data_IF_454706230260
#
_entry.id   IF_454706230260
#
_cell.length_a   1.000
_cell.length_b   1.000
_cell.length_c   1.000
_cell.angle_alpha   90.00
_cell.angle_beta   90.00
_cell.angle_gamma   90.00
#
_symmetry.space_group_name_H-M   'P 1'
#
loop_
_entity.id
_entity.type
_entity.pdbx_description
1 polymer ?
#
# COMPACT_ATOMS: atom_id res chain seq x y z
N UNK A 1 14.71 -56.67 -22.51
CA UNK A 1 13.79 -55.48 -21.34
C UNK A 1 15.38 -54.36 -21.32
N UNK A 2 14.68 -53.46 -21.76
CA UNK A 2 14.97 -52.20 -21.37
C UNK A 2 14.68 -51.53 -20.47
N UNK A 3 15.71 -51.78 -19.76
CA UNK A 3 15.82 -50.80 -17.91
C UNK A 3 15.46 -49.43 -18.78
N UNK A 4 14.27 -49.12 -18.26
CA UNK A 4 13.57 -47.76 -18.14
C UNK A 4 14.28 -46.85 -16.93
N UNK A 5 15.46 -46.34 -17.01
CA UNK A 5 16.11 -45.48 -16.54
C UNK A 5 15.27 -44.01 -16.47
N UNK A 6 14.14 -44.01 -16.49
CA UNK A 6 13.15 -43.39 -15.87
C UNK A 6 13.31 -42.11 -14.33
N UNK A 7 13.67 -40.65 -14.62
CA UNK A 7 13.97 -39.98 -13.70
C UNK A 7 12.85 -40.31 -12.39
N UNK A 8 12.89 -40.99 -11.09
CA UNK A 8 12.30 -41.33 -10.12
C UNK A 8 11.57 -40.14 -9.61
N UNK A 9 10.35 -40.33 -9.88
CA UNK A 9 9.26 -39.23 -9.34
C UNK A 9 9.28 -38.72 -8.16
N UNK A 10 9.19 -37.36 -7.90
CA UNK A 10 9.43 -36.92 -6.08
C UNK A 10 8.39 -37.41 -5.68
N UNK A 11 8.44 -38.62 -4.75
CA UNK A 11 7.25 -39.33 -3.65
C UNK A 11 6.48 -38.50 -3.02
N UNK A 12 6.57 -36.74 -3.07
CA UNK A 12 6.10 -35.48 -2.70
C UNK A 12 5.39 -35.21 -3.71
N UNK A 13 5.87 -34.70 -4.91
CA UNK A 13 5.07 -33.75 -5.86
C UNK A 13 4.94 -34.23 -7.36
N UNK A 14 4.80 -35.92 -7.09
CA UNK A 14 4.72 -36.76 -7.88
C UNK A 14 5.26 -36.14 -8.89
N UNK A 15 6.54 -35.35 -9.54
CA UNK A 15 6.65 -34.61 -10.83
C UNK A 15 7.73 -35.45 -11.22
N UNK A 16 8.15 -35.34 -12.59
CA UNK A 16 9.14 -36.43 -12.72
C UNK A 16 10.04 -35.86 -13.68
N UNK A 17 9.98 -34.68 -13.50
CA UNK A 17 11.11 -33.50 -14.36
C UNK A 17 12.50 -33.39 -13.43
N UNK A 18 12.26 -34.02 -12.21
CA UNK A 18 14.11 -34.15 -11.76
C UNK A 18 13.97 -32.99 -11.35
N UNK A 19 13.10 -31.58 -10.67
CA UNK A 19 13.48 -30.61 -10.65
C UNK A 19 13.06 -30.33 -8.83
N UNK A 20 12.73 -31.75 -8.40
CA UNK A 20 12.40 -31.70 -6.74
C UNK A 20 13.79 -32.66 -6.39
N UNK A 21 13.92 -31.89 -4.90
CA UNK A 21 15.17 -32.45 -4.58
C UNK A 21 14.90 -34.03 -3.76
N UNK A 22 15.83 -34.98 -4.61
CA UNK A 22 15.37 -36.25 -3.69
C UNK A 22 15.14 -36.51 -2.25
N UNK A 23 16.09 -35.26 -1.46
CA UNK A 23 16.11 -35.41 0.19
C UNK A 23 15.62 -33.63 -0.05
N UNK A 24 14.40 -33.34 0.46
CA UNK A 24 13.66 -32.08 0.61
C UNK A 24 14.24 -31.74 2.17
N UNK A 25 15.41 -30.64 1.91
CA UNK A 25 16.21 -29.88 2.73
C UNK A 25 15.77 -28.52 3.00
N UNK A 26 15.56 -28.08 4.29
CA UNK A 26 15.85 -26.36 4.88
C UNK A 26 16.91 -26.41 4.38
N UNK A 27 17.06 -24.60 4.17
CA UNK A 27 18.65 -24.47 4.28
C UNK A 27 18.28 -23.86 6.09
N UNK A 28 19.72 -24.42 6.61
CA UNK A 28 19.78 -24.90 7.94
C UNK A 28 18.83 -24.89 8.73
N UNK A 29 18.01 -26.13 8.11
CA UNK A 29 17.04 -26.88 8.83
C UNK A 29 15.89 -25.65 9.44
N UNK A 30 15.72 -24.75 9.05
CA UNK A 30 15.11 -23.52 9.32
C UNK A 30 14.17 -22.59 8.35
N UNK A 31 14.73 -22.52 7.32
CA UNK A 31 14.38 -21.85 6.11
C UNK A 31 14.26 -22.67 4.41
N UNK A 32 12.91 -22.00 4.16
CA UNK A 32 13.21 -21.99 2.82
C UNK A 32 12.68 -20.86 1.92
N UNK A 33 13.24 -21.02 0.46
CA UNK A 33 13.07 -19.85 -0.25
C UNK A 33 11.85 -19.94 -1.12
N UNK A 34 11.17 -18.91 -2.11
CA UNK A 34 10.02 -18.72 -3.05
C UNK A 34 10.46 -18.19 -3.93
N UNK A 35 10.56 -18.66 -5.54
CA UNK A 35 10.60 -17.25 -6.43
C UNK A 35 9.10 -17.05 -6.56
N UNK A 36 9.03 -15.98 -6.84
CA UNK A 36 7.67 -15.32 -6.92
C UNK A 36 7.15 -15.58 -8.40
N UNK A 37 6.17 -16.30 -8.86
CA UNK A 37 6.16 -16.73 -10.40
C UNK A 37 5.17 -15.06 -10.93
N UNK A 38 4.48 -15.08 -12.11
CA UNK A 38 3.42 -14.62 -13.02
C UNK A 38 2.15 -14.62 -11.83
N UNK A 39 1.62 -15.66 -11.21
CA UNK A 39 -0.03 -15.61 -10.81
C UNK A 39 0.89 -15.69 -9.29
N UNK A 40 1.69 -14.62 -8.52
CA UNK A 40 2.34 -15.13 -7.42
C UNK A 40 1.03 -13.86 -5.83
N UNK A 41 0.32 -13.19 -6.84
CA UNK A 41 -0.32 -12.33 -6.51
C UNK A 41 -1.89 -12.97 -6.53
N UNK A 42 -2.26 -14.06 -6.44
CA UNK A 42 -3.37 -14.99 -6.66
C UNK A 42 -3.08 -16.09 -5.79
N UNK A 43 -1.69 -16.95 -5.88
CA UNK A 43 -1.39 -18.25 -5.19
C UNK A 43 0.00 -18.32 -5.78
N UNK A 44 0.44 -18.49 -4.58
CA UNK A 44 2.14 -18.85 -4.12
C UNK A 44 2.03 -20.33 -4.00
N UNK A 45 3.12 -21.16 -4.71
CA UNK A 45 3.09 -22.40 -4.30
C UNK A 45 4.07 -22.87 -3.08
N UNK A 46 4.06 -23.86 -2.35
CA UNK A 46 5.35 -24.35 -1.26
C UNK A 46 6.59 -25.17 -2.18
N UNK A 47 7.53 -24.77 -2.43
CA UNK A 47 8.33 -25.61 -3.38
C UNK A 47 8.05 -27.51 -2.38
N UNK A 48 8.65 -28.03 -3.59
CA UNK A 48 8.38 -29.97 -3.19
C UNK A 48 9.48 -29.97 -2.08
N UNK A 49 10.87 -29.40 -1.85
CA UNK A 49 11.98 -29.63 -0.97
C UNK A 49 11.02 -29.14 0.48
N UNK A 50 9.96 -28.26 0.53
CA UNK A 50 9.53 -27.31 1.77
C UNK A 50 8.39 -28.05 2.42
N UNK A 51 8.01 -28.15 1.39
CA UNK A 51 6.51 -28.72 1.34
C UNK A 51 5.78 -29.80 3.00
N UNK A 52 6.91 -30.56 3.18
CA UNK A 52 6.68 -31.44 4.01
C UNK A 52 6.78 -31.12 5.80
N UNK A 53 7.94 -29.42 5.55
CA UNK A 53 7.88 -29.04 7.09
C UNK A 53 7.17 -27.94 7.48
N UNK A 54 6.36 -27.44 5.91
CA UNK A 54 4.74 -26.28 5.95
C UNK A 54 4.34 -26.98 6.78
N UNK A 55 4.12 -28.58 6.02
CA UNK A 55 2.38 -29.30 6.49
C UNK A 55 2.62 -29.50 7.96
N UNK A 56 3.48 -29.72 8.53
CA UNK A 56 4.36 -30.17 9.60
C UNK A 56 4.01 -29.06 10.83
N UNK A 57 4.67 -27.98 10.27
CA UNK A 57 4.41 -26.57 11.27
C UNK A 57 3.02 -26.29 10.77
N UNK A 58 2.08 -26.75 10.49
CA UNK A 58 0.86 -26.62 10.08
C UNK A 58 -0.26 -27.22 10.79
N UNK A 59 0.47 -28.63 11.03
CA UNK A 59 0.09 -29.51 12.19
C UNK A 59 -0.77 -30.34 11.14
N UNK A 60 -0.40 -30.43 9.65
CA UNK A 60 -1.17 -31.82 8.84
C UNK A 60 -0.70 -32.57 9.51
N UNK A 61 -1.37 -34.29 9.69
CA UNK A 61 -0.77 -35.35 9.98
C UNK A 61 -0.09 -35.74 8.79
N UNK A 62 0.88 -36.48 9.21
CA UNK A 62 1.99 -37.31 8.78
C UNK A 62 1.19 -38.23 7.60
N UNK A 63 -0.35 -38.36 7.33
CA UNK A 63 -0.91 -39.47 6.96
C UNK A 63 -2.08 -38.34 5.90
N UNK A 64 -1.81 -36.93 5.81
CA UNK A 64 -2.56 -35.75 5.52
C UNK A 64 -2.32 -35.47 3.94
N UNK A 65 -0.80 -35.68 3.76
CA UNK A 65 0.07 -35.06 2.84
C UNK A 65 -0.88 -35.82 1.76
N UNK A 66 -1.79 -36.62 1.15
CA UNK A 66 -2.34 -36.55 -0.08
C UNK A 66 -4.18 -35.82 0.56
N UNK A 67 -4.04 -35.41 1.51
CA UNK A 67 -5.90 -35.10 2.16
C UNK A 67 -5.94 -34.03 1.67
N UNK A 68 -7.07 -33.33 0.68
CA UNK A 68 -7.69 -32.29 0.36
C UNK A 68 -7.80 -31.10 1.78
N UNK A 69 -7.30 -30.62 2.12
CA UNK A 69 -7.13 -29.49 3.59
C UNK A 69 -7.19 -28.67 3.19
N UNK A 70 -7.96 -27.26 3.87
CA UNK A 70 -7.64 -26.16 3.78
C UNK A 70 -7.37 -25.30 5.42
N UNK A 71 -6.26 -25.23 5.81
CA UNK A 71 -5.84 -24.96 7.30
C UNK A 71 -5.99 -23.16 7.11
N UNK A 72 -5.78 -22.18 8.30
CA UNK A 72 -5.23 -20.92 8.36
C UNK A 72 -3.86 -21.18 8.78
N UNK A 73 -3.20 -20.15 8.34
CA UNK A 73 -1.77 -20.16 8.86
C UNK A 73 -1.56 -18.50 8.93
N UNK A 74 -0.36 -18.14 10.15
CA UNK A 74 -0.50 -16.81 10.68
C UNK A 74 1.05 -16.07 10.12
N UNK A 75 1.19 -15.31 8.96
CA UNK A 75 2.47 -15.17 8.26
C UNK A 75 2.91 -13.50 8.99
N UNK A 76 4.15 -13.90 9.70
CA UNK A 76 4.59 -12.60 10.56
C UNK A 76 5.72 -12.25 9.56
N UNK A 77 6.07 -10.63 9.80
CA UNK A 77 7.09 -9.87 9.56
C UNK A 77 7.75 -9.27 10.73
N UNK A 78 8.75 -8.86 10.81
CA UNK A 78 10.49 -8.28 11.06
C UNK A 78 9.29 -6.91 11.48
N UNK A 79 8.90 -6.18 10.76
CA UNK A 79 8.03 -4.95 10.51
C UNK A 79 6.72 -5.05 11.51
N UNK A 80 6.56 -5.94 12.40
CA UNK A 80 5.31 -6.18 13.08
C UNK A 80 4.05 -6.65 12.35
N UNK A 81 4.04 -6.77 11.42
CA UNK A 81 2.70 -6.90 9.98
C UNK A 81 2.22 -8.70 10.65
N UNK A 82 1.11 -8.97 10.40
CA UNK A 82 0.39 -10.14 10.88
C UNK A 82 -0.78 -10.66 9.87
N UNK A 83 -0.59 -11.64 8.79
CA UNK A 83 -1.58 -11.74 7.84
C UNK A 83 -2.08 -13.24 8.07
N UNK A 84 -3.70 -13.28 8.44
CA UNK A 84 -4.06 -14.90 8.57
C UNK A 84 -4.53 -14.91 6.98
N UNK A 85 -3.53 -15.67 6.39
CA UNK A 85 -3.83 -16.77 5.21
C UNK A 85 -4.18 -17.98 5.11
N UNK A 86 -4.90 -18.39 4.05
CA UNK A 86 -4.91 -19.55 4.00
C UNK A 86 -4.47 -20.23 3.37
N UNK A 87 -3.87 -21.60 3.92
CA UNK A 87 -3.12 -22.62 3.06
C UNK A 87 -3.49 -23.70 2.68
N UNK A 88 -4.08 -23.66 1.66
CA UNK A 88 -4.44 -25.24 0.51
C UNK A 88 -3.55 -26.00 0.31
N UNK A 89 -3.57 -27.32 0.82
CA UNK A 89 -3.32 -28.81 0.56
C UNK A 89 -3.74 -29.18 -0.45
N UNK A 90 -3.04 -30.15 -1.32
CA UNK A 90 -3.74 -31.02 -1.80
C UNK A 90 -2.82 -32.04 -2.71
N UNK A 91 -2.80 -33.52 -2.81
CA UNK A 91 -2.13 -34.43 -3.01
C UNK A 91 -0.68 -34.12 -3.93
N UNK A 92 -0.66 -33.61 -4.43
CA UNK A 92 0.72 -33.28 -5.37
C UNK A 92 1.25 -31.49 -4.73
N UNK A 93 -0.07 -30.68 -4.31
CA UNK A 93 0.70 -29.57 -4.05
C UNK A 93 0.16 -28.66 -2.85
N UNK A 94 1.25 -28.14 -2.30
CA UNK A 94 0.72 -27.02 -1.26
C UNK A 94 0.89 -25.33 -1.95
N UNK A 95 -0.21 -24.19 -1.26
CA UNK A 95 -0.07 -22.99 -1.45
C UNK A 95 -0.61 -22.02 -0.39
N UNK A 96 -0.16 -20.94 -0.79
CA UNK A 96 -1.13 -19.58 0.27
C UNK A 96 -2.08 -19.47 -0.94
N UNK A 97 -2.73 -18.60 -0.75
CA UNK A 97 -4.10 -17.82 -1.15
C UNK A 97 -5.05 -17.04 -0.58
N UNK A 98 -5.60 -15.92 -0.60
CA UNK A 98 -6.79 -15.35 -0.20
C UNK A 98 -6.28 -14.07 -0.35
N UNK A 99 -7.10 -12.58 -0.10
CA UNK A 99 -7.23 -11.58 0.27
C UNK A 99 -6.15 -11.38 0.91
N UNK A 100 -5.58 -12.28 2.05
CA UNK A 100 -4.41 -11.44 2.89
C UNK A 100 -2.93 -12.09 2.75
N UNK A 101 -3.09 -12.88 2.12
CA UNK A 101 -1.89 -13.41 0.74
C UNK A 101 -1.77 -11.73 0.00
N UNK A 102 -3.12 -11.77 -0.20
CA UNK A 102 -2.52 -10.11 -1.76
C UNK A 102 -2.31 -9.05 -0.66
N UNK A 103 -2.55 -9.14 0.40
CA UNK A 103 -2.20 -7.42 1.62
C UNK A 103 -1.04 -7.59 1.86
N UNK A 104 -0.43 -9.13 2.17
CA UNK A 104 1.32 -9.50 2.52
C UNK A 104 2.18 -8.60 1.27
N UNK A 105 1.95 -9.23 -0.20
CA UNK A 105 2.70 -8.48 -1.12
C UNK A 105 2.30 -7.34 -1.13
N UNK A 106 0.93 -7.41 -1.52
CA UNK A 106 0.98 -5.03 -1.53
C UNK A 106 1.64 -4.41 -0.63
N UNK A 107 1.74 -5.02 0.57
CA UNK A 107 2.60 -4.18 1.94
C UNK A 107 3.83 -3.98 1.79
N UNK A 108 4.67 -4.97 1.00
CA UNK A 108 6.12 -4.74 0.51
C UNK A 108 6.20 -4.49 -0.74
N UNK A 109 5.54 -4.53 -1.90
CA UNK A 109 5.60 -3.99 -3.27
C UNK A 109 6.19 -5.01 -3.47
N UNK A 110 6.07 -6.54 -3.46
CA UNK A 110 6.65 -7.29 -4.10
C UNK A 110 6.29 -7.51 -5.89
N UNK A 111 7.26 -8.18 -6.27
CA UNK A 111 7.18 -8.01 -7.78
C UNK A 111 8.13 -9.22 -8.01
N UNK A 112 7.35 -9.93 -9.81
CA UNK A 112 7.62 -11.15 -10.59
C UNK A 112 8.90 -11.48 -9.93
N UNK A 113 9.89 -12.61 -10.14
CA UNK A 113 11.13 -13.01 -9.99
C UNK A 113 11.49 -12.82 -9.02
N UNK A 114 10.93 -11.89 -7.59
CA UNK A 114 11.69 -11.83 -6.46
C UNK A 114 11.39 -12.72 -5.59
N UNK A 115 12.70 -12.91 -4.84
CA UNK A 115 12.43 -14.24 -3.90
C UNK A 115 12.68 -14.01 -2.11
N UNK A 116 11.84 -14.73 -2.20
CA UNK A 116 10.80 -14.37 -0.53
C UNK A 116 11.30 -15.40 0.52
N UNK A 117 11.78 -15.20 1.51
CA UNK A 117 12.41 -16.05 2.03
C UNK A 117 11.39 -16.54 3.83
N UNK A 118 11.26 -17.59 4.06
CA UNK A 118 10.30 -17.97 4.88
C UNK A 118 11.02 -18.82 6.02
N UNK A 119 10.72 -18.24 7.42
CA UNK A 119 10.90 -19.30 8.61
C UNK A 119 10.17 -19.70 9.27
N UNK A 120 9.95 -21.05 9.40
CA UNK A 120 9.25 -22.05 10.10
C UNK A 120 9.69 -22.66 11.56
N UNK A 121 10.98 -22.05 11.70
CA UNK A 121 11.35 -22.56 13.08
C UNK A 121 12.18 -21.34 13.41
N UNK A 122 11.42 -19.95 14.25
CA UNK A 122 12.27 -18.82 14.66
C UNK A 122 12.62 -19.47 15.69
N UNK A 123 14.17 -19.03 16.20
CA UNK A 123 14.66 -19.80 17.35
C UNK A 123 14.27 -18.99 18.88
N UNK A 124 13.37 -18.40 18.87
CA UNK A 124 13.03 -17.65 19.92
C UNK A 124 11.36 -17.52 20.60
N UNK A 125 10.84 -18.86 20.00
CA UNK A 125 9.47 -19.50 20.55
C UNK A 125 10.12 -20.98 20.64
N UNK A 126 9.57 -21.23 22.32
CA UNK A 126 9.93 -22.16 23.17
C UNK A 126 8.29 -23.32 23.42
N UNK A 127 7.57 -22.66 22.35
CA UNK A 127 5.88 -23.02 22.26
C UNK A 127 5.66 -23.86 21.08
N UNK A 128 5.52 -24.99 21.48
CA UNK A 128 5.77 -26.02 20.46
C UNK A 128 3.96 -26.12 19.59
N UNK A 129 3.25 -25.07 20.21
CA UNK A 129 1.92 -24.59 19.85
C UNK A 129 2.34 -23.61 18.39
N UNK A 130 3.07 -22.59 18.23
CA UNK A 130 3.66 -21.68 17.60
C UNK A 130 3.25 -22.36 16.09
N UNK A 131 2.35 -22.46 15.48
CA UNK A 131 2.31 -22.44 13.90
C UNK A 131 2.49 -21.19 13.23
N UNK A 132 2.79 -19.82 13.83
CA UNK A 132 3.44 -18.85 12.87
C UNK A 132 4.61 -19.21 11.71
N UNK A 133 4.39 -18.66 10.53
CA UNK A 133 5.70 -18.26 9.37
C UNK A 133 6.15 -17.31 9.38
N UNK A 134 7.26 -17.30 9.72
CA UNK A 134 8.35 -16.16 9.64
C UNK A 134 8.41 -15.58 8.22
N UNK A 135 8.07 -14.32 7.69
CA UNK A 135 8.29 -14.13 6.26
C UNK A 135 9.17 -12.79 6.13
N UNK A 136 10.85 -13.25 5.86
CA UNK A 136 11.96 -12.56 5.91
C UNK A 136 12.10 -11.67 4.97
N UNK A 137 11.62 -10.62 4.92
CA UNK A 137 11.28 -9.26 4.07
C UNK A 137 12.61 -8.55 4.97
N UNK A 138 13.35 -8.13 4.10
CA UNK A 138 14.56 -6.67 4.53
C UNK A 138 14.17 -5.73 3.59
N UNK A 139 13.55 -5.39 2.69
CA UNK A 139 12.77 -4.41 2.26
C UNK A 139 11.84 -3.86 3.32
N UNK A 140 11.29 -2.50 3.09
CA UNK A 140 10.69 -1.79 4.37
C UNK A 140 9.79 -1.97 3.64
N UNK A 141 8.34 -1.77 4.24
CA UNK A 141 6.71 -1.78 3.97
C UNK A 141 6.69 -0.51 3.53
N UNK A 142 5.78 -0.78 2.00
CA UNK A 142 5.11 0.05 1.26
C UNK A 142 4.24 0.86 1.43
N UNK A 143 3.42 -0.19 2.01
CA UNK A 143 1.51 0.69 2.47
C UNK A 143 1.54 0.29 4.13
N UNK A 144 0.93 0.90 4.64
CA UNK A 144 0.67 0.99 5.91
C UNK A 144 -0.72 -0.36 6.64
N UNK A 145 -0.65 -0.19 7.60
CA UNK A 145 -1.54 -0.86 7.93
C UNK A 145 -2.78 -0.50 8.13
N UNK A 146 -2.80 0.71 8.63
CA UNK A 146 -4.44 1.80 8.49
C UNK A 146 -4.49 1.53 6.76
N UNK A 147 -4.05 1.55 5.86
CA UNK A 147 -4.48 1.10 4.57
C UNK A 147 -5.05 0.28 4.21
N UNK A 148 -4.72 -0.88 5.04
CA UNK A 148 -5.68 -2.37 4.91
C UNK A 148 -7.19 -2.44 5.60
N UNK A 149 -7.08 -1.80 6.62
CA UNK A 149 -8.29 -1.46 7.62
C UNK A 149 -9.02 -0.20 7.41
N UNK A 150 -9.22 0.45 6.16
CA UNK A 150 -9.37 2.07 5.21
C UNK A 150 -11.05 1.36 4.42
N UNK A 151 -11.11 2.34 3.85
CA UNK A 151 -12.52 1.95 3.36
C UNK A 151 -12.17 1.15 2.09
N UNK A 152 -13.00 0.62 1.34
CA UNK A 152 -12.27 0.57 -0.31
C UNK A 152 -12.25 1.91 -0.89
N UNK A 153 -13.04 3.16 -0.16
CA UNK A 153 -12.91 5.02 -1.13
C UNK A 153 -11.52 5.02 -0.91
N UNK A 154 -11.03 4.98 0.20
CA UNK A 154 -10.02 5.49 0.67
C UNK A 154 -8.85 4.35 0.03
N UNK A 155 -9.14 3.65 0.17
CA UNK A 155 -7.60 2.75 -0.71
C UNK A 155 -7.76 3.45 -2.20
N UNK A 156 -9.09 3.15 -3.17
CA UNK A 156 -9.00 3.82 -4.45
C UNK A 156 -8.09 5.46 -4.42
N UNK A 157 -8.66 6.29 -3.31
CA UNK A 157 -7.57 7.45 -3.50
C UNK A 157 -6.01 7.20 -3.38
N UNK A 158 -5.65 6.51 -2.16
CA UNK A 158 -4.46 6.42 -2.17
C UNK A 158 -3.41 5.85 -3.35
N UNK A 159 -4.27 4.57 -3.89
CA UNK A 159 -3.64 3.88 -5.36
C UNK A 159 -3.59 4.72 -6.21
N UNK A 160 -4.82 5.62 -6.34
CA UNK A 160 -4.59 6.56 -7.59
C UNK A 160 -4.16 8.19 -7.08
N UNK A 161 -3.14 8.19 -6.38
CA UNK A 161 -2.62 9.48 -6.15
C UNK A 161 -1.50 9.85 -6.82
N UNK A 162 -1.64 11.02 -7.45
CA UNK A 162 -0.44 11.46 -7.85
C UNK A 162 0.61 12.20 -7.44
N UNK A 163 1.63 11.85 -7.76
CA UNK A 163 3.11 12.32 -7.56
C UNK A 163 3.61 12.95 -7.91
N UNK A 164 4.15 14.38 -7.93
CA UNK A 164 4.77 15.24 -8.50
C UNK A 164 6.57 14.59 -8.31
N UNK A 165 7.38 14.76 -9.04
CA UNK A 165 8.79 14.54 -8.91
C UNK A 165 9.32 14.89 -7.43
N UNK A 166 9.75 13.89 -6.77
CA UNK A 166 10.27 13.81 -5.51
C UNK A 166 9.25 14.02 -4.80
N UNK A 167 7.95 13.31 -4.54
CA UNK A 167 7.26 13.62 -3.44
C UNK A 167 6.57 12.46 -3.17
N UNK A 168 6.80 11.58 -3.44
CA UNK A 168 6.54 9.97 -3.67
C UNK A 168 6.53 9.32 -2.35
N UNK A 169 5.47 9.17 -1.44
CA UNK A 169 5.31 8.86 -0.01
C UNK A 169 5.75 7.53 0.54
N UNK A 170 6.12 7.49 1.21
CA UNK A 170 7.00 6.30 2.31
C UNK A 170 5.83 5.72 3.15
N UNK A 171 6.05 4.61 4.01
CA UNK A 171 4.63 3.73 4.37
C UNK A 171 3.85 4.59 5.43
N UNK A 172 5.20 5.66 6.59
CA UNK A 172 4.31 5.82 7.72
C UNK A 172 3.81 7.29 6.87
N UNK A 173 4.25 7.73 6.01
CA UNK A 173 3.74 8.88 5.30
C UNK A 173 2.38 8.38 4.70
N UNK A 174 2.48 7.28 4.20
CA UNK A 174 1.19 7.00 3.19
C UNK A 174 -0.17 6.95 4.36
N UNK A 175 0.35 6.32 5.91
CA UNK A 175 -0.60 6.61 6.56
C UNK A 175 -0.73 7.87 7.58
N UNK A 176 -0.19 8.78 7.14
CA UNK A 176 -1.02 10.02 7.23
C UNK A 176 -1.83 10.90 5.86
N UNK A 177 -1.57 10.35 4.84
CA UNK A 177 -2.81 10.15 3.77
C UNK A 177 -4.40 9.46 4.05
N UNK A 178 -4.10 8.44 4.34
CA UNK A 178 -5.26 7.73 4.81
C UNK A 178 -5.95 8.67 6.01
N UNK A 179 -5.73 9.15 7.22
CA UNK A 179 -5.97 9.38 8.03
C UNK A 179 -6.75 10.52 7.25
N UNK A 180 -5.60 11.59 6.57
CA UNK A 180 -5.97 12.72 5.64
C UNK A 180 -7.55 12.46 5.14
N UNK A 181 -7.60 11.54 4.53
CA UNK A 181 -8.83 11.06 3.88
C UNK A 181 -9.85 10.69 4.56
N UNK A 182 -9.72 10.45 5.82
CA UNK A 182 -10.21 10.47 6.90
C UNK A 182 -11.10 11.63 7.30
N UNK A 183 -10.36 12.56 7.92
CA UNK A 183 -10.53 13.94 7.94
C UNK A 183 -11.47 14.46 6.67
N UNK A 184 -11.73 14.09 5.64
CA UNK A 184 -12.04 14.49 4.42
C UNK A 184 -13.60 14.23 4.58
N UNK A 185 -13.79 13.00 4.42
CA UNK A 185 -15.12 12.30 4.81
C UNK A 185 -15.86 12.79 5.78
N UNK A 186 -15.04 12.96 7.07
CA UNK A 186 -15.48 13.53 8.25
C UNK A 186 -15.71 15.00 8.46
N UNK A 187 -15.15 15.98 7.52
CA UNK A 187 -15.18 17.36 7.24
C UNK A 187 -16.95 17.59 6.16
N UNK A 188 -16.79 16.72 5.66
CA UNK A 188 -17.81 16.41 4.10
C UNK A 188 -19.45 15.72 5.15
N UNK A 189 -18.74 15.46 5.96
CA UNK A 189 -20.31 14.50 6.45
C UNK A 189 -20.50 15.51 7.55
N UNK A 190 -19.84 16.77 8.39
CA UNK A 190 -20.20 17.55 9.07
C UNK A 190 -21.17 18.76 8.30
N UNK A 191 -20.35 19.40 7.70
CA UNK A 191 -20.81 20.22 6.58
C UNK A 191 -21.95 19.70 5.38
N UNK A 192 -22.39 18.62 5.35
CA UNK A 192 -23.56 18.17 4.95
C UNK A 192 -23.68 18.15 3.20
N UNK A 193 -22.02 17.99 3.06
CA UNK A 193 -21.62 17.65 0.81
C UNK A 193 -22.11 16.51 0.60
N UNK A 194 -22.76 16.83 -0.57
CA UNK A 194 -22.67 15.70 -1.16
C UNK A 194 -22.04 14.57 -1.03
N UNK A 195 -22.24 13.28 -0.76
CA UNK A 195 -21.42 12.07 -1.13
C UNK A 195 -21.50 11.75 -2.97
N UNK A 196 -22.23 12.36 -3.32
CA UNK A 196 -22.36 11.98 -4.39
C UNK A 196 -21.47 12.65 -6.11
N UNK A 197 -20.29 11.68 -6.56
CA UNK A 197 -19.44 12.41 -7.60
C UNK A 197 -18.90 13.47 -8.19
N UNK A 198 -17.31 13.44 -8.01
CA UNK A 198 -16.69 12.67 -9.33
C UNK A 198 -15.21 12.36 -8.15
N UNK A 199 -14.76 11.58 -8.54
CA UNK A 199 -13.07 11.12 -7.92
C UNK A 199 -12.41 11.99 -7.25
N UNK A 200 -12.01 11.51 -5.89
CA UNK A 200 -10.67 12.27 -5.43
C UNK A 200 -9.52 12.31 -6.58
N UNK A 201 -9.41 13.75 -6.85
CA UNK A 201 -8.29 13.74 -7.91
C UNK A 201 -6.59 14.04 -6.33
N UNK A 202 -6.69 13.27 -5.65
CA UNK A 202 -5.34 13.20 -4.77
C UNK A 202 -3.51 13.44 -5.95
N UNK A 203 -3.09 14.61 -4.95
CA UNK A 203 -2.14 15.01 -5.26
C UNK A 203 -0.94 15.31 -4.29
N UNK A 204 0.16 14.71 -4.26
CA UNK A 204 1.53 15.37 -3.29
C UNK A 204 2.14 15.77 -4.46
N UNK A 205 2.67 16.92 -4.20
CA UNK A 205 3.67 17.96 -4.78
C UNK A 205 4.84 18.35 -3.79
N UNK A 206 5.66 18.34 -4.26
CA UNK A 206 6.88 19.36 -3.01
C UNK A 206 6.77 20.76 -3.41
N UNK A 207 6.77 21.85 -2.39
CA UNK A 207 6.62 22.76 -2.73
C UNK A 207 8.22 23.79 -3.25
N UNK A 208 8.17 24.37 -4.14
CA UNK A 208 9.19 25.11 -4.67
C UNK A 208 9.05 26.40 -4.64
N UNK A 209 9.99 27.25 -5.19
CA UNK A 209 10.04 28.76 -5.05
C UNK A 209 9.06 29.40 -5.48
N UNK A 210 8.94 28.85 -6.72
CA UNK A 210 7.55 29.14 -7.92
C UNK A 210 6.41 28.95 -7.15
N UNK A 211 5.77 28.21 -6.10
CA UNK A 211 4.92 28.05 -5.69
C UNK A 211 4.61 29.15 -4.35
N UNK A 212 5.80 30.32 -3.88
CA UNK A 212 5.40 31.16 -3.28
C UNK A 212 5.78 32.56 -4.12
N UNK A 213 6.54 32.56 -4.76
CA UNK A 213 6.55 33.51 -5.82
C UNK A 213 5.56 33.91 -6.46
N UNK A 214 4.95 32.80 -7.13
CA UNK A 214 3.54 33.32 -7.63
C UNK A 214 2.54 33.52 -7.14
N UNK A 215 1.66 34.49 -7.24
CA UNK A 215 -0.20 34.88 -6.81
C UNK A 215 -0.44 34.17 -6.69
N UNK A 216 -0.23 32.48 -7.28
CA UNK A 216 -1.26 31.72 -7.80
C UNK A 216 -0.56 30.37 -7.93
N UNK A 217 -1.59 28.85 -6.98
CA UNK A 217 -1.20 27.43 -7.11
C UNK A 217 -1.44 27.22 -8.70
N UNK A 218 -0.41 26.34 -9.22
CA UNK A 218 -0.66 25.69 -10.38
C UNK A 218 -0.63 23.82 -10.29
N UNK A 219 -2.20 23.43 -10.36
CA UNK A 219 -2.12 22.17 -10.40
C UNK A 219 -2.22 21.40 -11.96
N UNK A 220 -1.23 20.16 -11.96
CA UNK A 220 -0.61 19.93 -13.10
C UNK A 220 -2.09 19.01 -13.71
N UNK A 221 -2.01 19.22 -15.07
CA UNK A 221 -3.24 18.74 -16.10
C UNK A 221 -3.82 17.32 -15.57
N UNK A 222 -2.94 16.42 -15.35
CA UNK A 222 -3.50 14.84 -14.85
C UNK A 222 -4.46 14.89 -13.80
N UNK A 223 -4.38 16.10 -12.91
CA UNK A 223 -4.74 16.29 -11.65
C UNK A 223 -6.09 17.00 -12.02
N UNK A 224 -6.45 17.68 -13.12
CA UNK A 224 -7.47 18.41 -12.98
C UNK A 224 -8.70 16.85 -13.95
N UNK A 225 -9.94 17.55 -13.29
CA UNK A 225 -11.13 16.66 -13.91
C UNK A 225 -11.46 17.31 -15.00
N UNK A 226 -12.08 15.90 -16.20
CA UNK A 226 -12.59 16.80 -17.74
C UNK A 226 -13.49 17.49 -17.52
N UNK A 227 -13.99 17.08 -16.04
CA UNK A 227 -15.69 17.39 -16.00
C UNK A 227 -15.78 18.77 -15.39
N UNK A 228 -14.65 19.12 -14.90
CA UNK A 228 -14.49 20.84 -13.90
C UNK A 228 -14.60 21.75 -14.99
N UNK A 229 -15.52 22.97 -14.73
CA UNK A 229 -15.51 23.95 -15.90
C UNK A 229 -14.37 24.68 -16.10
N UNK A 230 -14.07 25.30 -17.29
CA UNK A 230 -12.62 26.21 -16.94
C UNK A 230 -12.76 26.89 -16.29
N UNK A 231 -13.60 27.84 -15.65
CA UNK A 231 -13.17 29.12 -14.82
C UNK A 231 -14.58 28.69 -13.61
N UNK A 232 -14.66 29.17 -12.39
CA UNK A 232 -14.98 29.47 -11.48
C UNK A 232 -14.63 29.66 -10.32
N UNK A 233 -15.17 29.57 -9.17
CA UNK A 233 -14.43 29.66 -7.44
C UNK A 233 -14.78 28.27 -6.57
N UNK A 234 -13.65 28.11 -5.66
CA UNK A 234 -13.13 27.82 -5.03
C UNK A 234 -13.81 27.54 -3.79
N UNK A 235 -13.71 26.68 -2.82
CA UNK A 235 -12.88 26.58 -1.16
C UNK A 235 -11.83 26.19 -1.16
N UNK A 236 -10.77 26.60 -0.52
CA UNK A 236 -9.43 25.85 0.29
C UNK A 236 -9.57 25.77 1.32
N UNK A 237 -9.79 24.45 1.66
CA UNK A 237 -9.73 24.04 3.07
C UNK A 237 -8.71 23.09 4.01
N UNK A 238 -7.89 23.66 5.11
CA UNK A 238 -6.74 23.39 5.58
C UNK A 238 -7.50 22.48 6.52
N UNK A 239 -7.20 20.97 6.32
CA UNK A 239 -8.15 20.57 7.77
C UNK A 239 -7.35 19.93 8.89
N UNK A 240 -5.83 20.16 9.00
CA UNK A 240 -5.01 20.06 10.01
C UNK A 240 -4.02 21.20 10.84
N UNK A 241 -4.04 21.18 12.16
CA UNK A 241 -4.64 20.83 12.99
C UNK A 241 -5.52 20.50 13.45
N UNK A 242 -6.43 21.81 12.71
CA UNK A 242 -8.16 21.77 13.24
C UNK A 242 -8.61 22.49 11.69
N UNK A 243 -10.16 22.15 11.67
CA UNK A 243 -9.92 22.49 10.03
C UNK A 243 -10.40 24.17 9.97
N UNK A 244 -9.89 24.99 9.07
CA UNK A 244 -9.70 26.51 8.96
C UNK A 244 -11.11 26.76 8.50
N UNK A 245 -11.68 28.54 8.45
CA UNK A 245 -12.16 28.47 7.47
C UNK A 245 -11.82 28.48 6.30
N UNK A 246 -13.06 28.06 5.70
CA UNK A 246 -12.81 27.90 3.56
C UNK A 246 -12.19 29.01 3.55
N UNK A 247 -11.40 29.28 2.97
CA UNK A 247 -10.73 30.48 1.94
C UNK A 247 -11.51 30.29 0.77
N UNK A 248 -12.11 31.15 0.08
CA UNK A 248 -12.82 31.45 -1.23
C UNK A 248 -11.42 32.28 -2.10
N UNK A 249 -11.77 31.36 -3.06
CA UNK A 249 -10.76 31.66 -4.35
C UNK A 249 -11.17 31.60 -5.60
N UNK A 250 -10.91 31.88 -7.14
CA UNK A 250 -11.25 31.92 -7.72
C UNK A 250 -10.33 30.95 -8.47
N UNK A 251 -10.23 30.37 -9.81
CA UNK A 251 -9.91 29.42 -10.24
C UNK A 251 -9.96 29.36 -11.67
N UNK A 252 -9.08 29.08 -12.10
CA UNK A 252 -9.00 29.14 -14.00
C UNK A 252 -8.05 28.41 -15.02
N UNK A 253 -8.32 26.96 -15.11
CA UNK A 253 -8.24 26.45 -16.10
C UNK A 253 -7.27 26.73 -17.78
N UNK A 254 -6.38 26.78 -17.72
CA UNK A 254 -4.99 27.40 -18.80
C UNK A 254 -5.86 26.71 -20.11
N UNK A 255 -5.99 27.27 -20.99
CA UNK A 255 -6.46 26.74 -22.85
C UNK A 255 -5.06 26.17 -23.49
N UNK A 256 -3.98 26.43 -22.89
CA UNK A 256 -2.52 26.38 -23.55
C UNK A 256 -1.98 25.48 -22.56
N UNK A 257 -2.07 24.61 -21.55
CA UNK A 257 -1.49 23.72 -20.76
C UNK A 257 -2.53 22.45 -20.01
N UNK A 258 -3.82 22.71 -20.02
CA UNK A 258 -4.70 22.38 -19.28
C UNK A 258 -4.57 22.21 -17.74
N UNK A 259 -3.51 23.17 -17.09
CA UNK A 259 -2.68 23.71 -15.91
C UNK A 259 -4.44 24.10 -14.93
N UNK A 260 -4.29 23.90 -14.01
CA UNK A 260 -5.21 24.71 -12.85
C UNK A 260 -4.70 25.48 -12.24
N UNK A 261 -4.58 27.01 -12.57
CA UNK A 261 -4.84 27.89 -11.68
C UNK A 261 -5.07 28.58 -10.51
N UNK A 262 -5.14 28.02 -9.30
CA UNK A 262 -5.79 28.79 -8.35
C UNK A 262 -5.11 30.25 -8.02
N UNK A 263 -6.26 31.00 -8.15
CA UNK A 263 -5.36 32.84 -7.39
C UNK A 263 -5.13 32.84 -6.01
N UNK A 264 -4.89 33.92 -5.52
CA UNK A 264 -4.49 34.27 -4.63
C UNK A 264 -3.80 33.62 -3.41
N UNK A 265 -3.16 32.34 -4.07
CA UNK A 265 -2.52 31.52 -3.40
C UNK A 265 -1.27 31.96 -2.22
N UNK A 266 -0.75 32.67 -2.39
CA UNK A 266 0.22 33.97 -1.74
C UNK A 266 -0.41 34.31 -0.52
N UNK A 267 -1.96 34.45 -0.33
CA UNK A 267 -2.47 35.20 1.06
C UNK A 267 -2.72 33.82 1.49
N UNK A 268 -2.73 32.42 0.91
CA UNK A 268 -3.49 31.63 1.96
C UNK A 268 -2.07 31.05 2.47
N UNK A 269 -0.59 30.79 2.07
CA UNK A 269 0.45 31.14 2.96
C UNK A 269 1.14 31.80 3.60
N UNK A 270 1.03 33.14 2.94
CA UNK A 270 1.44 34.17 4.17
C UNK A 270 0.41 34.18 5.33
N UNK A 271 -1.01 34.12 5.43
CA UNK A 271 -1.88 34.27 6.52
C UNK A 271 -1.79 33.39 7.22
N UNK A 272 -1.44 31.83 6.94
CA UNK A 272 -1.52 30.86 8.12
C UNK A 272 -0.09 30.14 8.26
N UNK A 273 0.04 30.07 10.06
CA UNK A 273 1.07 29.64 10.59
C UNK A 273 0.05 27.91 10.38
N UNK A 274 0.94 27.22 9.34
CA UNK A 274 0.37 26.12 9.34
C UNK A 274 0.81 24.81 10.44
N UNK A 275 0.23 23.52 11.01
CA UNK A 275 1.15 22.85 11.69
C UNK A 275 1.58 21.86 10.45
N UNK A 276 2.71 21.52 10.73
CA UNK A 276 3.31 20.72 9.73
C UNK A 276 3.80 19.50 10.29
N UNK A 277 3.63 17.98 9.59
CA UNK A 277 3.50 17.25 9.68
C UNK A 277 3.24 16.56 10.99
N UNK A 278 3.65 15.44 11.95
CA UNK A 278 2.93 14.79 12.95
C UNK A 278 3.35 15.63 14.71
N UNK A 279 4.76 16.09 14.44
CA UNK A 279 5.23 16.76 15.51
C UNK A 279 4.56 17.83 16.28
N UNK A 280 3.72 18.03 15.54
CA UNK A 280 2.67 19.82 16.01
C UNK A 280 3.41 21.01 15.97
N UNK A 281 4.50 20.79 15.11
CA UNK A 281 5.19 21.95 14.82
C UNK A 281 4.69 22.92 13.99
N UNK A 282 4.01 24.61 14.90
CA UNK A 282 3.29 25.21 13.61
C UNK A 282 4.29 26.50 13.32
N UNK A 283 4.78 26.18 11.79
CA UNK A 283 5.52 26.88 11.64
C UNK A 283 4.86 27.18 10.12
N UNK A 284 5.38 28.73 9.59
CA UNK A 284 4.93 28.68 7.85
C UNK A 284 5.80 27.94 6.84
N UNK A 285 4.82 27.19 5.80
CA UNK A 285 4.93 26.54 5.16
C UNK A 285 6.49 27.09 4.04
N UNK A 286 7.83 25.97 3.85
CA UNK A 286 8.75 26.22 3.12
C UNK A 286 8.83 25.55 2.17
N UNK A 287 9.54 25.93 0.96
CA UNK A 287 9.98 25.15 0.01
C UNK A 287 10.25 24.40 0.32
N UNK A 288 10.23 22.99 -0.52
CA UNK A 288 11.12 21.47 0.14
C UNK A 288 10.26 20.66 0.95
N UNK A 289 8.69 21.85 1.58
CA UNK A 289 7.92 21.44 2.41
C UNK A 289 7.42 20.03 1.12
N UNK A 290 5.93 19.01 1.74
CA UNK A 290 4.82 18.60 0.30
C UNK A 290 3.97 19.10 0.97
N UNK A 291 2.92 19.60 -0.10
CA UNK A 291 1.71 19.67 -0.37
C UNK A 291 0.86 18.05 -0.51
N UNK A 292 -0.26 17.84 0.38
CA UNK A 292 -1.04 16.95 -0.10
C UNK A 292 -1.98 17.53 -0.23
N UNK A 293 -3.04 17.35 -1.48
CA UNK A 293 -4.58 17.65 -1.71
C UNK A 293 -5.18 16.91 -2.37
N UNK A 294 -6.53 16.91 -1.94
CA UNK A 294 -7.41 16.50 -2.57
C UNK A 294 -8.29 17.53 -3.29
N UNK A 295 -8.60 17.27 -4.55
CA UNK A 295 -9.55 17.93 -5.08
C UNK A 295 -10.51 17.31 -5.18
N UNK A 296 -12.24 18.07 -4.36
CA UNK A 296 -13.17 17.49 -4.70
C UNK A 296 -14.09 18.39 -5.73
N UNK A 297 -14.95 17.57 -6.56
CA UNK A 297 -15.92 18.16 -7.39
C UNK A 297 -16.99 17.77 -7.91
N UNK A 298 -18.15 18.18 -8.06
CA UNK A 298 -19.35 17.29 -8.42
C UNK A 298 -21.13 18.53 -8.97
N UNK A 299 -21.98 18.14 -8.69
CA UNK A 299 -23.22 19.09 -8.70
C UNK A 299 -22.91 20.71 -7.69
N UNK A 300 -22.10 20.04 -6.65
CA UNK A 300 -21.71 21.31 -5.74
C UNK A 300 -20.91 22.26 -5.93
N UNK A 301 -20.28 23.05 -4.84
CA UNK A 301 -18.93 23.64 -4.59
C UNK A 301 -17.72 22.90 -4.86
N UNK A 302 -16.65 23.82 -5.56
CA UNK A 302 -15.83 22.47 -5.79
C UNK A 302 -14.61 23.11 -4.63
N UNK A 303 -14.10 21.88 -3.80
CA UNK A 303 -12.82 22.02 -2.63
C UNK A 303 -11.81 21.18 -2.69
N UNK A 304 -10.83 22.04 -2.50
CA UNK A 304 -9.49 21.71 -2.28
C UNK A 304 -9.40 21.52 -1.11
N UNK A 305 -9.24 20.63 -0.62
CA UNK A 305 -8.42 20.10 0.81
C UNK A 305 -7.38 19.73 0.70
N UNK A 306 -6.35 20.21 1.76
CA UNK A 306 -5.15 20.15 1.80
C UNK A 306 -4.53 20.41 3.07
N UNK A 307 -3.01 19.99 3.34
CA UNK A 307 -2.15 19.63 4.48
C UNK A 307 -0.81 19.51 3.76
N UNK A 308 -0.30 20.12 4.93
CA UNK A 308 1.20 20.17 4.37
C UNK A 308 2.27 19.16 5.60
N UNK A 309 2.86 17.81 5.04
CA UNK A 309 3.80 17.45 5.40
C UNK A 309 5.03 18.01 5.27
N UNK A 310 5.68 17.58 6.53
CA UNK A 310 6.98 17.84 6.43
C UNK A 310 8.30 17.66 5.57
N UNK A 311 8.90 18.38 5.64
CA UNK A 311 10.41 17.81 5.39
C UNK A 311 10.65 16.49 5.73
N UNK A 312 11.39 15.12 5.08
CA UNK A 312 12.34 14.20 6.07
C UNK A 312 13.16 14.85 6.33
N UNK A 313 13.37 14.68 7.70
CA UNK A 313 14.85 14.58 8.28
C UNK A 313 15.81 14.14 7.43
N UNK A 314 17.14 14.75 7.06
CA UNK A 314 18.26 14.45 6.28
C UNK A 314 18.84 13.41 7.50
#
# INVERSE_FOLDING_TARGET
MSDDDGIPECGYCYDHRGVCDRFPHLQNDRFFTVKLEETFDVCTYIPCHARPYVLEKLGFGLDDFENVETRKAHLRTKHGYEFLVKFYNAVDRSHFCCSNWEALYKTYGFEEGMRIRFDIRPEDYDDDDNNDIWVDVDMPPVLPRSYFLSSRNSRKVVDSTYYSYDSKLNCEEKGYLVSFIEDVEAFKTSHSISPNYTGYVPLVHKLLDGNFIAKNLRLPKQVVPDMLFTEGDMHMVSLRPTPSEAYHTAYSISSNDGRLKIKEWSKVMNAQTQIIGDKMNVRKPQVGDRFMSILHYGEGPVYLFYGILARREE
#
